data_IF_287501221893
#
_entry.id   IF_287501221893
#
_cell.length_a   1.000
_cell.length_b   1.000
_cell.length_c   1.000
_cell.angle_alpha   90.00
_cell.angle_beta   90.00
_cell.angle_gamma   90.00
#
_symmetry.space_group_name_H-M   'P 1'
#
loop_
_entity.id
_entity.type
_entity.pdbx_description
1 polymer ?
#
# COMPACT_ATOMS: atom_id res chain seq x y z
N UNK A 1 5.89 20.05 -50.82
CA UNK A 1 5.57 20.17 -49.75
C UNK A 1 4.64 19.05 -49.45
N UNK A 2 5.43 18.21 -49.26
CA UNK A 2 4.40 16.73 -49.35
C UNK A 2 5.01 15.65 -47.89
N UNK A 3 6.87 15.78 -47.99
CA UNK A 3 7.69 14.98 -47.29
C UNK A 3 7.50 15.88 -45.74
N UNK A 4 7.12 16.95 -45.19
CA UNK A 4 7.43 17.46 -44.19
C UNK A 4 5.80 16.99 -43.90
N UNK A 5 5.28 16.30 -44.01
CA UNK A 5 3.93 15.72 -43.24
C UNK A 5 3.87 14.20 -42.51
N UNK A 6 5.11 13.67 -43.60
CA UNK A 6 5.06 12.42 -43.29
C UNK A 6 6.24 12.30 -41.74
N UNK A 7 7.24 13.36 -41.65
CA UNK A 7 7.54 13.36 -40.31
C UNK A 7 6.79 13.84 -39.18
N UNK A 8 5.97 14.59 -39.34
CA UNK A 8 5.58 15.12 -38.08
C UNK A 8 4.52 13.86 -37.79
N UNK A 9 3.91 13.07 -38.88
CA UNK A 9 2.54 11.52 -38.38
C UNK A 9 3.48 10.53 -37.87
N UNK A 10 4.92 10.39 -37.57
CA UNK A 10 6.20 9.33 -37.14
C UNK A 10 5.90 9.85 -35.99
N UNK A 11 5.90 11.56 -35.90
CA UNK A 11 6.32 11.86 -34.05
C UNK A 11 5.50 11.64 -33.33
N UNK A 12 4.10 11.92 -33.70
CA UNK A 12 2.76 11.53 -32.70
C UNK A 12 2.60 10.31 -32.70
N UNK A 13 2.95 9.27 -33.34
CA UNK A 13 2.61 7.91 -33.41
C UNK A 13 2.99 7.03 -32.20
N UNK A 14 4.98 7.85 -31.91
CA UNK A 14 5.40 7.02 -31.06
C UNK A 14 5.52 7.79 -29.73
N UNK A 15 4.73 8.50 -29.53
CA UNK A 15 3.79 9.04 -28.40
C UNK A 15 2.85 8.30 -27.36
N UNK A 16 2.08 7.53 -28.05
CA UNK A 16 1.06 6.92 -27.57
C UNK A 16 0.73 5.62 -26.54
N UNK A 17 2.52 5.01 -26.32
CA UNK A 17 2.82 3.80 -25.80
C UNK A 17 2.60 3.88 -24.14
N UNK A 18 2.47 4.84 -23.27
CA UNK A 18 2.89 4.17 -22.08
C UNK A 18 1.05 4.38 -20.83
N UNK A 19 0.75 3.14 -21.96
CA UNK A 19 -0.52 2.70 -20.76
C UNK A 19 -0.55 1.17 -20.62
N UNK A 20 0.34 0.69 -20.09
CA UNK A 20 0.38 -1.23 -19.50
C UNK A 20 -1.16 -1.46 -19.01
N UNK A 21 -2.12 -1.91 -19.62
CA UNK A 21 -2.65 -2.17 -18.77
C UNK A 21 -2.67 -3.46 -17.58
N UNK A 22 -1.55 -3.26 -17.14
CA UNK A 22 -1.72 -4.40 -15.98
C UNK A 22 -2.46 -4.52 -15.61
N UNK A 23 -3.35 -6.23 -15.33
CA UNK A 23 -4.15 -7.03 -15.51
C UNK A 23 -4.20 -6.95 -13.74
N UNK A 24 -5.75 -6.47 -13.50
CA UNK A 24 -6.51 -5.51 -12.73
C UNK A 24 -6.68 -6.70 -11.77
N UNK A 25 -5.52 -7.43 -11.01
CA UNK A 25 -5.72 -8.32 -9.70
C UNK A 25 -5.19 -7.46 -8.80
N UNK A 26 -6.09 -6.76 -8.12
CA UNK A 26 -5.53 -6.03 -7.16
C UNK A 26 -4.77 -7.58 -5.86
N UNK A 27 -3.85 -7.44 -5.48
CA UNK A 27 -3.10 -8.30 -4.62
C UNK A 27 -4.04 -8.56 -3.89
N UNK A 28 -4.56 -10.37 -3.40
CA UNK A 28 -5.47 -10.37 -2.28
C UNK A 28 -4.90 -10.18 -0.65
N UNK A 29 -5.26 -9.95 -0.10
CA UNK A 29 -4.97 -9.71 1.15
C UNK A 29 -5.35 -10.93 2.36
N UNK A 30 -5.06 -11.82 2.55
CA UNK A 30 -5.65 -13.28 3.25
C UNK A 30 -5.64 -12.93 4.41
N UNK A 31 -4.75 -12.06 5.34
CA UNK A 31 -4.75 -11.93 6.33
C UNK A 31 -6.13 -11.00 6.89
N UNK A 32 -6.31 -11.39 8.74
CA UNK A 32 -7.89 -11.15 8.85
C UNK A 32 -7.36 -9.64 9.26
N UNK A 33 -8.36 -8.94 8.64
CA UNK A 33 -9.32 -7.46 9.02
C UNK A 33 -7.96 -6.47 8.64
N UNK A 34 -7.73 -6.84 7.13
CA UNK A 34 -6.59 -6.25 6.30
C UNK A 34 -6.76 -5.67 4.79
N UNK A 35 -6.36 -4.53 4.45
CA UNK A 35 -6.95 -3.99 2.97
C UNK A 35 -5.71 -3.81 2.27
N UNK A 36 -5.70 -4.51 1.03
CA UNK A 36 -4.87 -3.91 -0.01
C UNK A 36 -4.72 -1.75 -0.17
N UNK A 37 -3.53 -1.20 0.20
CA UNK A 37 -3.17 -0.27 0.06
C UNK A 37 -2.43 0.07 -0.90
N UNK A 38 -2.23 1.22 -2.10
CA UNK A 38 -1.49 1.43 -3.06
C UNK A 38 -0.65 2.44 -2.33
N UNK A 39 -1.38 2.91 -0.86
CA UNK A 39 -0.31 3.96 -0.33
C UNK A 39 -0.26 4.00 1.19
N UNK A 40 1.25 3.38 1.73
CA UNK A 40 1.33 2.65 3.17
C UNK A 40 2.30 3.80 3.63
N UNK A 41 2.04 3.51 4.61
CA UNK A 41 2.87 4.57 6.00
C UNK A 41 4.53 4.15 6.14
N UNK A 42 5.09 5.11 5.44
CA UNK A 42 6.76 5.23 5.45
C UNK A 42 7.44 5.09 6.62
N UNK A 43 6.31 5.45 7.51
CA UNK A 43 7.22 5.26 9.16
C UNK A 43 7.25 4.48 9.63
N UNK A 44 6.43 3.40 8.95
CA UNK A 44 6.28 1.78 9.73
C UNK A 44 4.80 1.92 10.54
N UNK A 45 4.27 0.73 10.54
CA UNK A 45 3.10 0.15 11.02
C UNK A 45 2.80 0.36 12.21
N UNK A 46 1.53 0.33 13.24
CA UNK A 46 1.20 0.60 14.64
C UNK A 46 0.98 -1.13 14.69
N UNK A 47 1.28 -1.65 15.55
CA UNK A 47 1.18 -3.36 16.11
C UNK A 47 0.81 -3.28 17.97
N UNK A 48 0.43 -4.43 18.10
CA UNK A 48 0.60 -4.41 19.94
C UNK A 48 1.82 -4.05 20.64
N UNK A 49 2.75 -4.01 20.03
CA UNK A 49 3.60 -3.51 21.00
C UNK A 49 4.33 -1.73 20.77
N UNK A 50 3.67 -0.86 19.85
CA UNK A 50 3.68 0.30 19.50
C UNK A 50 2.21 1.28 19.04
N UNK A 51 1.18 0.80 19.37
CA UNK A 51 -0.11 1.45 18.98
C UNK A 51 -0.54 3.03 20.07
N UNK A 52 0.02 2.86 20.96
CA UNK A 52 0.17 3.54 22.27
C UNK A 52 1.25 4.69 22.35
N UNK A 53 2.12 4.06 21.50
CA UNK A 53 3.75 5.26 21.16
C UNK A 53 3.74 6.46 20.19
N UNK A 54 3.78 7.17 20.49
CA UNK A 54 3.92 8.41 19.32
C UNK A 54 4.91 7.74 18.44
N UNK A 55 4.63 8.30 17.07
CA UNK A 55 5.41 7.98 15.72
C UNK A 55 6.79 8.80 16.10
N UNK A 56 8.16 8.53 16.67
CA UNK A 56 9.49 9.53 16.18
C UNK A 56 9.46 9.99 14.59
N UNK A 57 8.78 9.30 13.62
CA UNK A 57 8.35 9.78 12.07
C UNK A 57 7.12 10.41 11.41
N UNK A 58 6.92 11.16 10.71
CA UNK A 58 5.76 11.68 10.25
C UNK A 58 6.37 12.15 8.87
N UNK A 59 5.56 11.57 7.69
CA UNK A 59 5.70 11.88 6.34
C UNK A 59 4.23 11.70 5.03
N UNK A 60 3.99 12.63 4.84
CA UNK A 60 3.06 12.73 3.81
C UNK A 60 2.74 11.79 2.73
N UNK A 61 4.51 11.39 2.47
CA UNK A 61 4.86 10.58 1.05
C UNK A 61 4.34 9.20 1.51
N UNK A 62 3.58 8.68 0.07
CA UNK A 62 3.27 7.04 0.48
C UNK A 62 5.03 6.33 0.30
N UNK A 63 4.34 4.84 1.25
CA UNK A 63 5.18 4.18 1.17
C UNK A 63 4.85 3.19 -0.36
N UNK A 64 5.60 1.77 -0.40
CA UNK A 64 5.24 1.12 -1.34
C UNK A 64 3.71 0.38 -0.92
N UNK A 65 3.46 0.02 -2.09
CA UNK A 65 1.78 -0.94 -2.15
C UNK A 65 1.90 -2.24 -1.26
N UNK A 66 1.04 -2.09 -0.43
CA UNK A 66 0.98 -3.36 0.72
C UNK A 66 -0.80 -3.82 1.31
N UNK A 67 -0.23 -4.69 2.19
CA UNK A 67 -1.86 -4.93 2.87
C UNK A 67 -1.21 -4.50 4.27
N UNK A 68 -2.76 -3.51 4.38
CA UNK A 68 -2.73 -2.27 5.90
C UNK A 68 -3.71 -3.50 6.73
N UNK A 69 -3.41 -2.51 7.91
CA UNK A 69 -4.85 -2.70 8.61
C UNK A 69 -6.13 -2.00 7.88
N UNK A 70 -7.14 -2.40 8.38
CA UNK A 70 -8.38 -1.85 8.28
C UNK A 70 -8.03 -0.44 9.35
N UNK A 71 -9.28 0.46 9.29
CA UNK A 71 -8.94 1.49 10.01
C UNK A 71 -9.50 0.97 11.48
N UNK A 72 -8.76 2.05 12.34
CA UNK A 72 -9.20 1.21 14.30
C UNK A 72 -8.25 -0.24 14.21
N UNK A 73 -8.19 -0.99 13.26
CA UNK A 73 -7.14 -1.98 13.71
C UNK A 73 -5.51 -1.80 13.67
N UNK A 74 -4.88 -2.86 14.22
CA UNK A 74 -3.34 -2.97 14.55
C UNK A 74 -2.64 -3.76 14.08
N UNK A 75 -1.83 -4.34 13.67
CA UNK A 75 -1.06 -5.86 13.42
C UNK A 75 -1.19 -6.26 15.03
N UNK A 76 -1.04 -7.79 14.52
CA UNK A 76 -1.12 -8.25 15.74
C UNK A 76 0.11 -8.21 16.29
N UNK A 77 1.85 -8.60 15.62
CA UNK A 77 2.63 -8.40 16.09
C UNK A 77 3.27 -7.66 14.76
N UNK A 78 5.12 -8.02 14.45
CA UNK A 78 5.56 -6.86 13.48
C UNK A 78 5.53 -8.02 12.55
N UNK A 79 5.30 -9.13 12.26
CA UNK A 79 4.87 -10.04 11.59
C UNK A 79 3.20 -10.08 10.48
N UNK A 80 3.33 -8.98 9.49
CA UNK A 80 2.04 -9.11 9.03
C UNK A 80 1.38 -10.19 8.59
N UNK A 81 1.81 -11.13 8.65
CA UNK A 81 0.72 -12.16 7.68
C UNK A 81 -0.54 -12.93 9.09
N UNK A 82 0.13 -12.56 10.24
CA UNK A 82 -0.85 -12.84 11.52
C UNK A 82 -1.94 -12.30 11.54
N UNK A 83 -2.49 -10.38 10.34
CA UNK A 83 -3.32 -9.96 10.86
C UNK A 83 -3.42 -9.14 11.74
N UNK A 84 -4.36 -8.15 11.70
CA UNK A 84 -5.00 -7.09 12.56
C UNK A 84 -5.99 -7.63 13.65
N UNK A 85 -5.84 -6.71 14.68
CA UNK A 85 -6.50 -6.95 15.85
C UNK A 85 -6.81 -5.57 15.88
N UNK A 86 -8.38 -5.12 16.98
CA UNK A 86 -8.24 -3.88 17.58
C UNK A 86 -7.39 -3.89 18.80
N UNK A 87 -7.29 -2.70 18.82
CA UNK A 87 -6.15 -2.05 20.21
C UNK A 87 -6.86 -2.65 21.62
N UNK A 88 -8.13 -2.67 21.85
CA UNK A 88 -8.41 -3.60 22.78
C UNK A 88 -8.09 -5.03 22.53
N UNK A 89 -7.65 -5.88 22.08
CA UNK A 89 -7.65 -6.73 21.86
C UNK A 89 -6.23 -7.38 21.59
N UNK A 90 -5.37 -6.68 21.97
CA UNK A 90 -3.43 -6.35 21.98
C UNK A 90 -3.74 -6.75 24.24
N UNK A 91 -3.89 -6.11 24.72
CA UNK A 91 -3.87 -6.74 26.12
C UNK A 91 -4.14 -7.95 26.71
N UNK A 92 -5.15 -9.42 25.65
CA UNK A 92 -5.26 -10.71 26.25
C UNK A 92 -4.59 -11.29 25.29
N UNK A 93 -3.65 -10.91 24.52
CA UNK A 93 -2.73 -12.14 23.90
C UNK A 93 -1.82 -12.03 24.50
N UNK A 94 -1.02 -10.89 25.62
CA UNK A 94 0.31 -11.33 26.63
C UNK A 94 -0.30 -12.39 27.51
N UNK A 95 -1.36 -13.06 27.29
CA UNK A 95 -1.59 -14.09 28.76
C UNK A 95 -1.70 -15.59 28.33
N UNK A 96 -0.86 -15.66 27.28
CA UNK A 96 -0.36 -17.14 26.87
C UNK A 96 0.88 -17.83 27.22
#
# INVERSE_FOLDING_TARGET
MKIFYFLFALITYSYSQDTSPTPTTTPQCNAPNTKYSNCTNLCGEKNCNNYNKPSPCFSLRCGPPACVCNEEYVFLSGEHSEGCVTKEQCPTLNRR
#
